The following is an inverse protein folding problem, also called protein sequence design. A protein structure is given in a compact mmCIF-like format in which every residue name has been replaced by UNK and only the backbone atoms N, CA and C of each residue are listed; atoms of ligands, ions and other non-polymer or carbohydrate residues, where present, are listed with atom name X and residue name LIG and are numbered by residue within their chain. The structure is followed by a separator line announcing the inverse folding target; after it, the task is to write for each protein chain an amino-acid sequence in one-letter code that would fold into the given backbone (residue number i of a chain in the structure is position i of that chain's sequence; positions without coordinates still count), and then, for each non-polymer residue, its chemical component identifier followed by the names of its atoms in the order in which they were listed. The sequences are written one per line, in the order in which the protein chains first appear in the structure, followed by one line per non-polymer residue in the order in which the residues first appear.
data_IF_718671158977
#
_entry.id   IF_718671158977
#
_cell.length_a   1.000
_cell.length_b   1.000
_cell.length_c   1.000
_cell.angle_alpha   90.00
_cell.angle_beta   90.00
_cell.angle_gamma   90.00
#
_symmetry.space_group_name_H-M   'P 1'
#
loop_
_entity.id
_entity.type
_entity.pdbx_description
1 polymer ?
#
# COMPACT_ATOMS: atom_id res chain seq x y z
N UNK A 1 -6.42 -10.91 24.38
CA UNK A 1 -6.14 -9.96 23.97
C UNK A 1 -7.24 -9.99 22.16
N UNK A 2 -8.49 -10.69 22.20
CA UNK A 2 -8.54 -10.92 21.39
C UNK A 2 -9.30 -9.93 20.45
N UNK A 3 -9.75 -9.35 21.55
CA UNK A 3 -10.92 -8.07 21.24
C UNK A 3 -10.01 -6.55 20.85
N UNK A 4 -8.90 -6.63 20.05
CA UNK A 4 -7.92 -6.06 19.44
C UNK A 4 -7.68 -6.58 17.93
N UNK A 5 -8.65 -7.72 17.37
CA UNK A 5 -8.52 -8.18 16.45
C UNK A 5 -9.65 -8.64 15.97
N UNK A 6 -9.65 -8.04 14.51
CA UNK A 6 -11.13 -7.89 14.05
C UNK A 6 -11.04 -9.44 12.90
N UNK A 7 -11.27 -9.97 13.46
CA UNK A 7 -11.72 -10.93 12.60
C UNK A 7 -12.50 -11.39 11.44
N UNK A 8 -13.36 -9.87 11.08
CA UNK A 8 -14.32 -9.78 10.24
C UNK A 8 -15.40 -10.83 9.91
N UNK A 9 -16.35 -10.25 9.20
CA UNK A 9 -17.75 -10.90 9.42
C UNK A 9 -18.02 -11.15 7.85
N UNK A 10 -17.17 -10.92 7.07
CA UNK A 10 -17.46 -11.21 5.39
C UNK A 10 -16.60 -11.74 4.57
N UNK A 11 -16.68 -12.70 3.87
CA UNK A 11 -16.07 -12.46 2.68
C UNK A 11 -15.59 -11.62 1.65
N UNK A 12 -14.49 -10.90 1.28
CA UNK A 12 -15.08 -9.92 -0.02
C UNK A 12 -15.30 -10.90 -1.02
N UNK A 13 -16.04 -9.78 -1.86
CA UNK A 13 -16.80 -9.96 -3.06
C UNK A 13 -16.18 -9.19 -4.49
N UNK A 14 -15.58 -9.94 -5.30
CA UNK A 14 -15.59 -9.43 -6.94
C UNK A 14 -16.28 -10.04 -7.94
N UNK A 15 -17.13 -8.96 -8.33
CA UNK A 15 -18.18 -9.72 -9.32
C UNK A 15 -19.03 -9.81 -9.53
N UNK A 16 -19.55 -10.34 -7.86
CA UNK A 16 -20.66 -11.25 -7.69
C UNK A 16 -19.59 -12.13 -7.15
N UNK A 17 -18.75 -12.50 -7.21
CA UNK A 17 -18.00 -14.00 -6.67
C UNK A 17 -16.82 -13.82 -5.24
N UNK A 18 -17.43 -14.84 -4.63
CA UNK A 18 -16.47 -14.65 -3.41
C UNK A 18 -14.82 -14.60 -3.07
N UNK A 19 -14.16 -14.35 -2.83
CA UNK A 19 -12.92 -14.23 -2.86
C UNK A 19 -11.93 -14.06 -1.54
N UNK A 20 -10.76 -14.94 -1.41
CA UNK A 20 -9.94 -14.90 -0.11
C UNK A 20 -8.69 -14.13 -0.49
N UNK A 21 -8.72 -13.51 -1.49
CA UNK A 21 -7.89 -12.59 -2.06
C UNK A 21 -8.62 -11.14 -2.10
N UNK A 22 -7.80 -10.35 -1.98
CA UNK A 22 -8.01 -8.84 -2.70
C UNK A 22 -6.82 -8.65 -3.65
N UNK A 23 -6.19 -9.25 -4.52
CA UNK A 23 -5.68 -9.12 -5.13
C UNK A 23 -6.78 -9.92 -6.47
N UNK A 24 -6.73 -8.75 -7.75
CA UNK A 24 -7.38 -9.62 -8.64
C UNK A 24 -6.66 -10.07 -10.20
N UNK A 25 -5.19 -9.12 -9.94
CA UNK A 25 -4.71 -9.42 -10.87
C UNK A 25 -3.08 -9.61 -10.19
N UNK A 26 -2.56 -11.04 -10.29
CA UNK A 26 -3.09 -12.24 -11.20
C UNK A 26 -4.47 -13.01 -10.67
N UNK A 27 -4.86 -13.46 -11.52
CA UNK A 27 -6.54 -13.65 -11.30
C UNK A 27 -6.01 -14.91 -10.27
N UNK A 28 -5.55 -15.44 -10.20
CA UNK A 28 -5.07 -16.66 -9.23
C UNK A 28 -5.03 -16.15 -7.39
N UNK A 29 -5.04 -15.08 -7.62
CA UNK A 29 -5.46 -14.26 -6.13
C UNK A 29 -3.87 -13.89 -5.23
N UNK A 30 -2.80 -14.58 -5.86
CA UNK A 30 -1.32 -14.71 -5.60
C UNK A 30 -0.42 -13.96 -5.83
N UNK A 31 0.46 -12.98 -5.06
CA UNK A 31 1.65 -11.86 -5.12
C UNK A 31 2.39 -12.73 -5.92
N UNK A 32 3.06 -12.38 -7.05
CA UNK A 32 3.96 -12.73 -8.15
C UNK A 32 5.07 -12.93 -7.28
N UNK A 33 5.97 -14.39 -7.90
CA UNK A 33 6.93 -14.60 -7.46
C UNK A 33 8.39 -12.96 -7.90
N UNK A 34 9.05 -13.06 -7.12
CA UNK A 34 10.36 -12.73 -7.26
C UNK A 34 10.73 -12.81 -8.83
N UNK A 35 11.32 -11.72 -9.47
CA UNK A 35 12.16 -11.49 -10.28
C UNK A 35 13.68 -12.24 -9.99
N UNK A 36 14.40 -12.28 -10.78
CA UNK A 36 15.89 -12.63 -10.73
C UNK A 36 16.37 -11.83 -9.91
N UNK A 37 16.42 -10.40 -10.97
CA UNK A 37 16.87 -8.98 -10.40
C UNK A 37 16.18 -8.50 -9.05
N UNK A 38 14.88 -9.22 -8.61
CA UNK A 38 14.18 -8.98 -7.64
C UNK A 38 14.99 -9.93 -6.50
N UNK A 39 15.11 -10.81 -6.90
CA UNK A 39 15.71 -11.89 -5.49
C UNK A 39 17.44 -11.52 -5.17
N UNK A 40 17.79 -11.19 -6.34
CA UNK A 40 19.76 -10.44 -6.09
C UNK A 40 19.39 -9.37 -4.93
N UNK A 41 18.53 -8.16 -5.54
CA UNK A 41 18.54 -7.17 -4.46
C UNK A 41 18.54 -7.76 -3.06
N UNK A 42 17.73 -8.45 -3.10
CA UNK A 42 17.21 -8.91 -1.56
C UNK A 42 18.42 -9.33 -0.95
N UNK A 43 19.50 -10.56 -1.63
CA UNK A 43 20.56 -10.59 -1.33
C UNK A 43 21.48 -10.38 -0.70
N UNK A 44 21.39 -8.98 -1.90
CA UNK A 44 22.59 -7.48 -1.55
C UNK A 44 22.54 -7.11 -0.35
N UNK A 45 20.56 -6.84 -0.12
CA UNK A 45 20.47 -6.18 0.67
C UNK A 45 20.96 -6.85 2.33
N UNK A 46 20.18 -7.73 2.06
CA UNK A 46 20.24 -8.87 3.59
C UNK A 46 22.21 -9.11 3.63
N UNK A 47 22.80 -9.68 3.06
CA UNK A 47 24.44 -9.31 3.36
C UNK A 47 25.01 -8.45 3.71
N UNK A 48 24.31 -6.65 3.26
CA UNK A 48 25.01 -5.55 3.74
C UNK A 48 24.37 -5.01 5.13
N UNK A 49 22.95 -5.48 5.52
CA UNK A 49 22.36 -5.56 6.79
C UNK A 49 23.33 -6.36 7.77
N UNK A 50 23.64 -7.61 7.60
CA UNK A 50 24.30 -8.53 8.15
C UNK A 50 25.57 -8.08 8.70
N UNK A 51 26.21 -7.58 7.53
CA UNK A 51 27.66 -7.11 7.69
C UNK A 51 27.14 -5.62 8.43
N UNK A 52 26.52 -4.81 8.99
CA UNK A 52 26.14 -3.47 9.34
C UNK A 52 25.80 -3.54 10.80
N UNK A 53 24.71 -4.79 11.05
CA UNK A 53 24.28 -4.96 12.02
C UNK A 53 22.73 -3.72 12.01
N UNK A 54 21.59 -4.99 12.67
CA UNK A 54 20.42 -4.11 12.65
C UNK A 54 19.97 -3.31 13.56
N UNK A 55 21.00 -2.68 14.04
CA UNK A 55 21.27 -1.37 14.88
C UNK A 55 22.16 -0.62 14.76
N UNK A 56 22.79 -0.59 13.64
CA UNK A 56 24.09 0.17 13.34
C UNK A 56 23.32 1.85 12.89
N UNK A 57 22.21 1.94 12.81
CA UNK A 57 22.14 3.49 12.49
C UNK A 57 20.68 3.55 12.45
N UNK A 58 19.96 4.86 11.92
CA UNK A 58 18.50 4.74 12.10
C UNK A 58 18.06 4.58 10.57
N UNK A 59 19.24 4.18 9.63
CA UNK A 59 18.70 3.82 8.22
C UNK A 59 18.60 2.48 7.98
N UNK A 60 19.18 2.15 9.18
CA UNK A 60 19.07 0.08 9.50
C UNK A 60 17.57 -0.06 9.97
N UNK A 61 16.73 0.84 10.75
CA UNK A 61 15.48 0.65 10.96
C UNK A 61 14.16 0.33 9.78
N UNK A 62 13.62 -0.28 10.23
CA UNK A 62 12.60 -0.03 9.49
C UNK A 62 11.44 1.13 9.47
N UNK A 63 10.99 1.74 7.97
CA UNK A 63 10.35 3.14 8.59
C UNK A 63 9.49 3.08 9.44
N UNK A 64 8.59 1.81 9.85
CA UNK A 64 7.45 2.04 11.58
C UNK A 64 8.12 2.55 12.58
N UNK A 65 9.27 1.99 12.72
CA UNK A 65 10.05 2.56 14.06
C UNK A 65 10.98 3.97 13.57
N UNK A 66 11.08 4.10 12.57
CA UNK A 66 11.39 5.58 12.33
C UNK A 66 9.93 6.92 12.18
N UNK A 67 8.69 6.30 12.99
CA UNK A 67 7.76 7.16 12.86
C UNK A 67 7.96 7.68 11.26
N UNK A 68 7.82 7.41 10.07
CA UNK A 68 7.74 7.37 8.99
C UNK A 68 7.03 7.17 8.01
N UNK A 69 5.99 5.58 8.36
CA UNK A 69 5.34 5.13 7.82
C UNK A 69 4.74 4.33 8.45
N UNK A 70 3.73 3.24 8.46
CA UNK A 70 2.68 1.94 9.17
C UNK A 70 4.12 1.03 8.81
N UNK A 71 3.86 -0.03 9.51
CA UNK A 71 4.38 -1.56 8.57
C UNK A 71 3.76 -2.33 7.54
N UNK A 72 4.60 -2.20 6.41
CA UNK A 72 3.41 -3.01 5.30
C UNK A 72 2.34 -1.95 4.82
N UNK A 73 1.46 -2.48 4.44
CA UNK A 73 0.64 -1.88 3.67
C UNK A 73 -0.63 -1.22 4.00
N UNK A 74 -0.42 -1.22 5.38
CA UNK A 74 -1.97 -0.66 6.64
C UNK A 74 -2.60 0.41 5.90
N UNK A 75 -1.69 1.12 5.30
CA UNK A 75 -2.33 3.04 5.10
C UNK A 75 -2.31 2.90 3.51
N UNK A 76 -1.81 2.24 2.84
CA UNK A 76 -1.47 1.82 1.70
C UNK A 76 -0.02 2.18 1.26
N UNK A 77 -0.30 2.79 -0.72
CA UNK A 77 -0.85 1.65 -1.23
C UNK A 77 0.44 0.34 -1.95
N UNK A 78 -0.70 -0.69 -1.64
CA UNK A 78 -1.69 -1.05 -1.62
C UNK A 78 -2.29 -1.00 -0.21
N UNK A 79 -3.81 -0.65 -0.07
CA UNK A 79 -4.53 -1.28 1.20
C UNK A 79 -4.76 -2.69 1.48
N UNK A 80 -4.08 -3.37 2.12
CA UNK A 80 -3.84 -4.64 2.38
C UNK A 80 -4.51 -4.84 4.07
N UNK A 81 -5.19 -5.93 4.15
CA UNK A 81 -5.97 -6.48 5.34
C UNK A 81 -4.65 -6.27 6.47
N UNK A 82 -4.89 -5.93 7.29
CA UNK A 82 -4.13 -5.87 8.87
C UNK A 82 -4.74 -6.27 10.18
N UNK A 83 -4.19 -6.70 11.16
CA UNK A 83 -5.05 -7.36 11.78
C UNK A 83 -5.17 -6.74 12.77
N UNK A 84 -4.90 -5.54 13.84
CA UNK A 84 -5.65 -4.43 13.98
C UNK A 84 -5.58 -2.96 14.37
N UNK A 85 -5.30 -2.05 14.75
CA UNK A 85 -6.26 -0.60 13.94
C UNK A 85 -6.15 -0.21 12.21
N UNK A 86 -7.16 -1.09 11.92
CA UNK A 86 -7.47 -1.21 11.21
C UNK A 86 -8.66 -0.66 10.50
N UNK A 87 -8.97 0.40 11.09
CA UNK A 87 -10.38 1.47 10.93
C UNK A 87 -9.54 2.26 9.64
N UNK A 88 -10.71 2.72 8.90
CA UNK A 88 -10.23 3.39 7.54
C UNK A 88 -11.40 5.11 7.97
N UNK A 89 -10.72 5.98 7.88
CA UNK A 89 -11.78 7.03 7.62
C UNK A 89 -11.43 7.61 6.73
N UNK A 90 -12.84 7.43 5.21
CA UNK A 90 -12.94 8.09 3.74
C UNK A 90 -13.18 9.43 4.33
N UNK A 91 -12.59 10.72 3.40
CA UNK A 91 -13.27 11.86 3.49
C UNK A 91 -13.20 12.09 2.19
N UNK A 92 -14.30 12.26 1.19
CA UNK A 92 -14.47 12.94 -0.14
C UNK A 92 -14.81 14.37 -0.02
N UNK A 93 -14.17 15.09 -0.76
CA UNK A 93 -14.18 16.77 -1.05
C UNK A 93 -14.06 16.46 -2.51
N UNK A 94 -14.63 17.95 -2.49
CA UNK A 94 -14.41 18.06 -4.87
C UNK A 94 -12.92 17.91 -5.07
N UNK A 95 -12.83 17.06 -6.32
CA UNK A 95 -11.25 16.86 -6.49
C UNK A 95 -10.31 16.16 -5.40
N UNK A 96 -10.73 15.33 -4.80
CA UNK A 96 -10.07 14.48 -3.60
C UNK A 96 -10.44 13.77 -3.12
N UNK A 97 -10.13 12.52 -2.57
CA UNK A 97 -10.34 11.66 -1.86
C UNK A 97 -9.09 11.56 -0.44
N UNK A 98 -9.44 11.43 0.62
CA UNK A 98 -8.59 11.38 1.77
C UNK A 98 -8.86 9.82 2.06
N UNK A 99 -8.00 8.92 2.71
CA UNK A 99 -8.11 7.88 3.35
C UNK A 99 -6.96 8.06 4.51
N UNK A 100 -7.26 8.19 5.78
CA UNK A 100 -7.00 8.30 7.10
C UNK A 100 -7.08 6.65 7.78
N UNK A 101 -5.96 6.54 7.96
CA UNK A 101 -5.12 5.13 8.34
C UNK A 101 -5.73 5.23 10.10
N UNK A 102 -6.00 4.30 10.65
CA UNK A 102 -5.89 4.40 12.22
C UNK A 102 -4.83 3.98 12.76
N UNK A 103 -3.92 2.91 11.89
CA UNK A 103 -2.70 2.70 12.07
C UNK A 103 -1.59 4.05 12.21
N UNK A 104 -0.84 4.80 13.10
CA UNK A 104 0.17 5.51 13.00
C UNK A 104 -0.27 6.80 12.05
N UNK A 105 -1.91 6.63 11.99
CA UNK A 105 -2.25 7.97 11.38
C UNK A 105 -2.47 8.75 10.11
N UNK A 106 -1.62 7.58 9.11
CA UNK A 106 -1.36 7.98 7.68
C UNK A 106 -2.58 8.48 7.49
N UNK A 107 -2.10 9.51 6.73
CA UNK A 107 -3.23 10.18 5.56
C UNK A 107 -3.08 9.72 4.07
N UNK A 108 -3.19 8.86 3.16
CA UNK A 108 -3.60 8.72 1.67
C UNK A 108 -4.53 10.26 1.24
N UNK A 109 -3.78 11.15 0.18
CA UNK A 109 -4.41 12.15 -0.41
C UNK A 109 -4.40 11.48 -2.05
N UNK A 110 -5.59 11.28 -2.55
CA UNK A 110 -5.85 11.09 -3.89
C UNK A 110 -6.65 12.17 -4.36
N UNK A 111 -6.14 12.41 -5.64
CA UNK A 111 -6.37 13.38 -6.80
C UNK A 111 -7.32 13.08 -7.41
N UNK A 112 -8.51 13.39 -8.05
CA UNK A 112 -9.25 12.84 -8.87
C UNK A 112 -9.23 14.19 -10.11
N UNK A 113 -9.24 13.44 -11.44
CA UNK A 113 -9.13 14.15 -12.91
C UNK A 113 -7.93 14.47 -13.01
N UNK A 114 -6.56 14.48 -11.96
CA UNK A 114 -5.74 15.35 -11.87
C UNK A 114 -4.08 14.75 -12.77
N UNK A 115 -3.14 15.92 -13.25
CA UNK A 115 -2.56 14.79 -13.64
C UNK A 115 -1.41 14.40 -12.72
N UNK A 116 -0.47 13.43 -13.21
CA UNK A 116 0.66 12.72 -12.43
C UNK A 116 1.73 13.91 -11.81
N UNK A 117 1.95 14.48 -10.43
CA UNK A 117 3.18 14.49 -10.49
C UNK A 117 4.62 14.81 -11.09
N UNK A 118 5.51 16.05 -10.81
CA UNK A 118 6.64 15.88 -11.87
C UNK A 118 7.19 14.01 -11.42
N UNK A 119 7.76 13.84 -11.93
CA UNK A 119 8.94 12.62 -11.75
C UNK A 119 9.61 12.81 -10.66
N UNK A 120 10.47 13.80 -10.43
CA UNK A 120 11.44 13.96 -9.37
C UNK A 120 10.80 14.07 -7.54
N UNK A 121 9.48 14.71 -8.38
CA UNK A 121 8.62 14.69 -6.24
C UNK A 121 8.02 12.84 -6.02
N UNK A 122 8.33 12.44 -5.03
CA UNK A 122 8.51 10.93 -4.92
C UNK A 122 7.90 11.14 -3.45
N UNK A 123 6.67 10.66 -2.98
CA UNK A 123 5.64 11.41 -1.54
C UNK A 123 5.97 9.83 -0.99
N UNK A 124 6.08 9.70 0.18
CA UNK A 124 5.96 8.46 0.94
C UNK A 124 5.17 7.14 0.25
N UNK A 125 3.82 7.83 0.37
CA UNK A 125 2.86 7.02 -0.10
C UNK A 125 2.57 6.80 -1.57
N UNK A 126 3.77 7.18 -2.24
CA UNK A 126 3.32 7.31 -3.71
C UNK A 126 2.34 8.55 -4.14
N UNK A 127 2.70 8.78 -5.46
CA UNK A 127 1.48 9.98 -6.04
C UNK A 127 -0.10 9.29 -6.42
N UNK A 128 -0.86 9.15 -5.82
CA UNK A 128 -2.81 8.59 -6.35
C UNK A 128 -3.33 9.67 -6.54
N UNK A 129 -3.48 8.75 -8.59
CA UNK A 129 -4.20 9.81 -8.91
C UNK A 129 -5.75 8.85 -9.17
N UNK A 130 -7.00 9.13 -9.39
CA UNK A 130 -8.16 8.59 -9.79
C UNK A 130 -9.20 9.21 -10.70
N UNK A 131 -9.70 8.03 -11.02
CA UNK A 131 -10.98 8.18 -12.03
C UNK A 131 -12.43 7.57 -11.64
N UNK A 132 -13.35 8.32 -11.74
CA UNK A 132 -14.57 7.27 -11.63
C UNK A 132 -15.06 6.54 -12.88
N UNK A 133 -15.24 5.15 -12.66
CA UNK A 133 -16.09 4.16 -13.47
C UNK A 133 -17.33 3.81 -13.14
N UNK A 134 -17.93 4.94 -13.02
CA UNK A 134 -19.80 4.57 -12.31
C UNK A 134 -19.79 4.50 -10.95
N UNK A 135 -20.16 3.56 -10.25
CA UNK A 135 -19.83 3.74 -8.87
C UNK A 135 -18.41 3.28 -8.12
N UNK A 136 -17.51 3.35 -8.99
CA UNK A 136 -15.71 2.70 -8.33
C UNK A 136 -14.83 3.47 -8.74
N UNK A 137 -14.45 4.11 -7.63
CA UNK A 137 -13.49 4.81 -7.95
C UNK A 137 -12.26 3.84 -8.40
N UNK A 138 -11.43 4.51 -8.95
CA UNK A 138 -10.39 3.94 -9.67
C UNK A 138 -9.26 4.62 -9.51
N UNK A 139 -8.10 3.92 -8.62
CA UNK A 139 -6.98 4.58 -8.21
C UNK A 139 -5.84 4.15 -8.52
N UNK A 140 -4.77 4.94 -8.99
CA UNK A 140 -3.69 4.36 -9.72
C UNK A 140 -2.82 5.22 -9.03
N UNK A 141 -1.52 4.70 -8.46
CA UNK A 141 -0.34 4.96 -7.76
C UNK A 141 0.98 4.58 -8.43
N UNK A 142 1.43 5.80 -8.39
CA UNK A 142 2.91 5.14 -8.74
C UNK A 142 3.99 6.50 -8.07
N UNK A 143 5.18 6.42 -8.42
CA UNK A 143 6.27 7.24 -8.19
C UNK A 143 6.70 7.39 -5.66
N UNK A 144 6.40 5.83 -5.63
CA UNK A 144 6.63 6.17 -4.30
C UNK A 144 7.70 6.24 -4.14
N UNK A 145 8.05 6.64 -2.87
CA UNK A 145 9.45 7.49 -2.49
C UNK A 145 10.54 5.44 -2.34
N UNK A 146 11.50 5.92 -2.99
CA UNK A 146 12.66 4.50 -3.18
C UNK A 146 12.74 3.84 -1.75
N UNK A 147 12.70 4.59 -0.67
CA UNK A 147 12.95 3.88 0.58
C UNK A 147 11.67 2.90 1.34
N UNK A 148 10.75 3.10 0.42
CA UNK A 148 9.27 2.82 0.85
C UNK A 148 9.46 1.95 -0.76
N UNK A 149 9.23 0.55 0.23
CA UNK A 149 9.86 -0.82 -0.23
C UNK A 149 8.39 -1.74 -0.31
N UNK A 150 7.47 -1.49 -1.00
CA UNK A 150 6.17 -2.46 -1.08
C UNK A 150 7.14 -3.73 -1.20
N UNK A 151 7.16 -4.81 -0.64
CA UNK A 151 7.90 -5.78 -1.24
C UNK A 151 8.43 -5.82 -1.91
N UNK A 152 9.73 -5.58 -2.06
CA UNK A 152 10.98 -4.82 -2.39
C UNK A 152 10.61 -4.60 -4.20
N UNK A 153 9.45 -4.11 -4.43
CA UNK A 153 9.32 -3.34 -5.55
C UNK A 153 10.09 -2.08 -5.74
N UNK A 154 10.54 -1.62 -7.05
CA UNK A 154 11.38 -0.38 -6.98
C UNK A 154 10.86 1.04 -7.47
N UNK A 155 11.30 2.34 -7.80
CA UNK A 155 10.54 3.06 -8.39
C UNK A 155 9.80 3.26 -9.54
N UNK A 156 10.11 1.95 -10.17
CA UNK A 156 9.22 1.52 -11.19
C UNK A 156 7.50 0.84 -10.97
N UNK A 157 7.19 1.08 -9.94
CA UNK A 157 6.08 0.22 -9.41
C UNK A 157 4.66 1.15 -9.43
N UNK A 158 3.86 0.24 -9.79
CA UNK A 158 2.34 0.75 -10.02
C UNK A 158 1.35 -0.38 -9.76
N UNK A 159 0.50 0.67 -9.16
CA UNK A 159 -0.56 -0.53 -8.49
C UNK A 159 -2.18 0.23 -8.76
N UNK A 160 -3.29 -0.69 -9.36
CA UNK A 160 -4.42 -0.12 -9.57
C UNK A 160 -5.60 -0.63 -8.80
N UNK A 161 -6.03 0.11 -7.84
CA UNK A 161 -7.12 0.07 -6.69
C UNK A 161 -8.09 0.45 -7.42
N UNK A 162 -9.35 -0.50 -7.04
CA UNK A 162 -10.89 -0.51 -7.45
C UNK A 162 -11.70 -0.14 -6.11
N UNK A 163 -12.02 0.63 -5.50
CA UNK A 163 -13.07 0.80 -4.52
C UNK A 163 -14.95 1.32 -4.90
N UNK A 164 -14.90 0.09 -4.60
CA UNK A 164 -16.74 0.58 -4.77
C UNK A 164 -17.59 -0.18 -3.50
N UNK A 165 -18.28 1.10 -3.52
CA UNK A 165 -19.66 1.26 -2.25
C UNK A 165 -20.39 0.04 -2.66
N UNK A 166 -20.38 -0.95 -1.64
CA UNK A 166 -21.61 -2.20 -1.65
C UNK A 166 -22.71 -1.63 -0.55
N UNK A 167 -22.87 -0.98 0.12
CA UNK A 167 -24.17 -0.29 1.08
C UNK A 167 -23.80 1.00 1.53
#
# INVERSE_FOLDING_TARGET
NNFWFDDGTQVARYNGEFRSSLLIDPPNGRMPAYTQQAQERLRVAAELRASRGAFAGPESRPLAERCLMSFGSSSGPPMLPILYNNHYQIVQSPGYVMILVEMVHDARIIRIDADPLPEAFRPWMGDSIAHWEGDTLVVETSRLNPSQKFRNATESFRITERFTRVS
#
